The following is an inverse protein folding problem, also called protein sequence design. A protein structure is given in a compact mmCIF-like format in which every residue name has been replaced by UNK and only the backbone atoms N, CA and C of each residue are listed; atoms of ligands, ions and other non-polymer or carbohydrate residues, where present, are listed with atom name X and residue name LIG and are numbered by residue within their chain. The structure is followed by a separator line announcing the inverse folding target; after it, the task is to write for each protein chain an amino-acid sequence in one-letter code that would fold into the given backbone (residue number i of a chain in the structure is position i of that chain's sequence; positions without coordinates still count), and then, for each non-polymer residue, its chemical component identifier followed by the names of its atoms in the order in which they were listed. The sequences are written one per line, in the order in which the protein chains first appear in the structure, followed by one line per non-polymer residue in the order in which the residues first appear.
data_IF_588294646847
#
_entry.id   IF_588294646847
#
_cell.length_a   1.000
_cell.length_b   1.000
_cell.length_c   1.000
_cell.angle_alpha   90.00
_cell.angle_beta   90.00
_cell.angle_gamma   90.00
#
_symmetry.space_group_name_H-M   'P 1'
#
loop_
_entity.id
_entity.type
_entity.pdbx_description
1 polymer ?
#
# COMPACT_ATOMS: atom_id res chain seq x y z
N UNK A 1 -15.17 -0.51 -9.64
CA UNK A 1 -13.86 -0.53 -10.99
C UNK A 1 -13.00 -1.58 -10.82
N UNK A 2 -12.96 -1.41 -9.35
CA UNK A 2 -11.66 -2.80 -9.70
C UNK A 2 -11.65 -3.97 -10.49
N UNK A 3 -12.45 -4.20 -10.55
CA UNK A 3 -12.86 -5.49 -11.12
C UNK A 3 -12.30 -5.56 -13.00
N UNK A 4 -13.02 -4.50 -13.44
CA UNK A 4 -12.58 -3.44 -14.48
C UNK A 4 -11.26 -3.61 -14.79
N UNK A 5 -10.55 -2.84 -13.79
CA UNK A 5 -8.70 -2.69 -13.83
C UNK A 5 -8.23 -3.94 -13.91
N UNK A 6 -9.08 -5.05 -12.87
CA UNK A 6 -7.92 -6.58 -12.89
C UNK A 6 -8.22 -7.31 -14.05
N UNK A 7 -9.20 -7.20 -14.50
CA UNK A 7 -9.42 -7.38 -16.28
C UNK A 7 -8.85 -7.24 -17.22
N UNK A 8 -8.34 -5.76 -17.19
CA UNK A 8 -7.95 -4.66 -18.37
C UNK A 8 -6.19 -5.32 -18.37
N UNK A 9 -6.19 -5.21 -16.58
CA UNK A 9 -4.57 -5.71 -16.29
C UNK A 9 -4.45 -6.99 -17.22
N UNK A 10 -5.05 -7.76 -17.11
CA UNK A 10 -4.96 -9.57 -16.95
C UNK A 10 -4.77 -9.63 -18.70
N UNK A 11 -5.34 -8.40 -19.57
CA UNK A 11 -5.95 -8.68 -21.02
C UNK A 11 -4.29 -8.01 -21.48
N UNK A 12 -3.77 -7.05 -20.69
CA UNK A 12 -2.73 -6.22 -21.15
C UNK A 12 -1.52 -6.96 -21.02
N UNK A 13 -1.36 -8.12 -19.88
CA UNK A 13 -0.17 -8.85 -19.84
C UNK A 13 -0.42 -10.19 -20.76
N UNK A 14 -1.91 -10.48 -21.53
CA UNK A 14 -2.11 -11.36 -22.33
C UNK A 14 -0.90 -11.30 -23.20
N UNK A 15 -1.59 -10.07 -23.72
CA UNK A 15 -1.28 -9.36 -24.76
C UNK A 15 0.61 -9.22 -25.01
N UNK A 16 0.96 -8.40 -24.05
CA UNK A 16 2.16 -8.64 -23.82
C UNK A 16 3.12 -10.01 -23.90
N UNK A 17 2.68 -10.96 -23.35
CA UNK A 17 3.24 -12.62 -23.26
C UNK A 17 2.85 -12.79 -24.67
N UNK A 18 2.10 -12.95 -25.68
CA UNK A 18 2.18 -13.14 -27.26
C UNK A 18 3.24 -12.49 -28.00
N UNK A 19 3.13 -10.94 -27.51
CA UNK A 19 4.12 -10.07 -28.27
C UNK A 19 5.83 -10.99 -28.02
N UNK A 20 6.04 -11.07 -26.46
CA UNK A 20 7.26 -11.34 -25.99
C UNK A 20 7.29 -13.21 -26.74
N UNK A 21 6.23 -13.93 -26.83
CA UNK A 21 6.28 -15.39 -27.33
C UNK A 21 6.82 -15.46 -28.49
N UNK A 22 5.86 -14.59 -29.69
CA UNK A 22 5.98 -14.17 -31.35
C UNK A 22 8.01 -13.88 -31.50
N UNK A 23 8.03 -12.83 -30.76
CA UNK A 23 9.59 -12.37 -30.52
C UNK A 23 10.53 -13.67 -30.58
N UNK A 24 10.27 -14.17 -29.49
CA UNK A 24 11.39 -15.06 -29.66
C UNK A 24 10.90 -16.40 -30.40
N UNK A 25 9.90 -16.61 -30.81
CA UNK A 25 10.03 -17.58 -31.79
C UNK A 25 10.51 -16.95 -33.31
N UNK A 26 9.94 -16.01 -33.32
CA UNK A 26 11.19 -14.94 -34.85
C UNK A 26 12.38 -15.08 -34.08
N UNK A 27 13.16 -14.68 -33.48
CA UNK A 27 14.67 -15.42 -33.05
C UNK A 27 15.20 -16.57 -33.22
N UNK A 28 14.19 -17.95 -32.66
CA UNK A 28 14.47 -18.95 -32.96
C UNK A 28 14.25 -19.61 -34.33
N UNK A 29 14.24 -18.77 -35.26
CA UNK A 29 13.52 -19.12 -36.30
C UNK A 29 13.09 -20.35 -36.98
N UNK A 30 11.77 -20.38 -36.28
CA UNK A 30 10.73 -21.38 -36.08
C UNK A 30 9.58 -21.45 -35.07
N UNK A 31 8.56 -22.18 -34.85
CA UNK A 31 7.45 -22.36 -33.86
C UNK A 31 8.24 -23.42 -32.96
N UNK A 32 8.43 -22.91 -31.71
CA UNK A 32 8.94 -23.49 -30.32
C UNK A 32 7.42 -25.20 -30.18
N UNK A 33 8.47 -26.11 -30.00
CA UNK A 33 7.76 -27.18 -29.72
C UNK A 33 6.99 -27.24 -28.29
N UNK A 34 7.00 -26.07 -27.11
CA UNK A 34 6.09 -26.15 -25.90
C UNK A 34 6.18 -24.49 -25.69
N UNK A 35 5.24 -24.37 -26.59
CA UNK A 35 4.65 -22.59 -27.15
C UNK A 35 3.63 -22.46 -25.80
N UNK A 36 2.96 -23.38 -25.65
CA UNK A 36 2.04 -22.81 -24.35
C UNK A 36 2.77 -23.34 -22.89
N UNK A 37 3.73 -24.15 -22.63
CA UNK A 37 4.78 -23.83 -21.21
C UNK A 37 5.31 -22.70 -21.34
N UNK A 38 6.42 -22.02 -22.75
CA UNK A 38 7.03 -20.59 -22.70
C UNK A 38 5.81 -19.71 -22.69
N UNK A 39 4.64 -19.83 -23.44
CA UNK A 39 3.75 -18.69 -22.65
C UNK A 39 3.48 -18.71 -21.32
N UNK A 40 2.82 -19.54 -20.72
CA UNK A 40 3.10 -20.18 -19.22
C UNK A 40 3.83 -19.19 -18.28
N UNK A 41 5.11 -19.48 -18.71
CA UNK A 41 6.40 -18.73 -18.11
C UNK A 41 5.98 -17.35 -17.87
N UNK A 42 6.48 -16.94 -19.67
CA UNK A 42 6.13 -15.68 -19.55
C UNK A 42 5.42 -14.92 -19.10
N UNK A 43 3.88 -15.04 -18.83
CA UNK A 43 2.99 -14.46 -18.68
C UNK A 43 3.22 -14.81 -16.36
N UNK A 44 3.31 -15.65 -16.21
CA UNK A 44 3.77 -15.76 -14.76
C UNK A 44 4.74 -14.82 -14.18
N UNK A 45 6.05 -14.70 -14.98
CA UNK A 45 6.97 -13.90 -14.89
C UNK A 45 6.64 -12.36 -15.30
N UNK A 46 5.73 -12.25 -16.02
CA UNK A 46 5.22 -10.63 -16.07
C UNK A 46 4.43 -10.60 -14.87
N UNK A 47 3.80 -11.64 -14.85
CA UNK A 47 2.56 -10.81 -13.55
C UNK A 47 3.50 -10.58 -12.29
N UNK A 48 4.55 -11.44 -12.23
CA UNK A 48 5.05 -11.07 -10.57
C UNK A 48 6.05 -9.80 -10.86
N UNK A 49 6.57 -9.59 -11.90
CA UNK A 49 7.01 -8.00 -11.91
C UNK A 49 5.92 -6.95 -11.87
N UNK A 50 4.96 -6.73 -12.29
CA UNK A 50 3.42 -6.11 -12.15
C UNK A 50 3.26 -6.28 -11.08
N UNK A 51 3.19 -6.66 -10.45
CA UNK A 51 2.93 -6.69 -8.85
C UNK A 51 3.68 -6.23 -7.96
N UNK A 52 5.32 -6.65 -8.39
CA UNK A 52 6.36 -6.22 -7.39
C UNK A 52 6.54 -4.55 -7.84
N UNK A 53 6.39 -4.40 -9.22
CA UNK A 53 6.46 -2.66 -9.39
C UNK A 53 5.40 -2.45 -8.85
N UNK A 54 3.99 -3.02 -8.25
CA UNK A 54 2.78 -1.56 -8.10
C UNK A 54 3.22 -1.63 -6.52
N UNK A 55 3.83 -3.15 -5.62
CA UNK A 55 4.18 -2.37 -4.29
C UNK A 55 5.32 -1.64 -4.12
N UNK A 56 6.57 -1.85 -5.25
CA UNK A 56 7.54 -1.10 -4.75
C UNK A 56 7.23 0.58 -5.04
N UNK A 57 6.01 0.80 -5.90
CA UNK A 57 5.45 2.61 -6.06
C UNK A 57 4.72 2.69 -4.95
N UNK A 58 3.98 1.49 -4.15
CA UNK A 58 2.84 2.29 -2.92
C UNK A 58 4.26 1.95 -1.40
N UNK A 59 4.90 2.69 -1.68
CA UNK A 59 6.33 2.22 -0.61
C UNK A 59 6.08 3.89 0.35
N UNK A 60 5.11 4.12 0.75
CA UNK A 60 4.34 5.35 1.40
C UNK A 60 5.62 5.60 2.36
N UNK A 61 6.01 7.51 2.91
CA UNK A 61 6.77 8.03 3.81
C UNK A 61 6.71 6.90 4.94
N UNK A 62 7.88 6.46 5.88
CA UNK A 62 7.82 6.70 7.48
C UNK A 62 6.72 7.52 7.86
N UNK A 63 5.97 7.21 8.91
CA UNK A 63 5.08 7.97 9.51
C UNK A 63 5.89 8.40 10.95
N UNK A 64 6.54 9.36 10.81
CA UNK A 64 6.84 9.83 11.95
C UNK A 64 5.88 10.29 13.30
N UNK A 65 5.74 8.95 13.95
CA UNK A 65 4.95 8.64 15.09
C UNK A 65 4.83 9.72 16.53
N UNK A 66 3.88 10.70 15.96
CA UNK A 66 4.12 12.07 17.38
C UNK A 66 3.96 11.54 18.14
N UNK A 67 3.70 10.31 18.77
CA UNK A 67 3.71 9.72 20.31
C UNK A 67 4.25 9.40 20.77
N UNK A 68 5.52 9.23 20.29
CA UNK A 68 7.14 8.94 20.68
C UNK A 68 7.55 9.88 22.04
N UNK A 69 6.94 11.38 21.81
CA UNK A 69 7.51 12.28 22.88
C UNK A 69 6.56 12.81 23.54
N UNK A 70 5.32 12.43 23.49
CA UNK A 70 4.17 12.52 24.36
C UNK A 70 4.27 11.82 25.64
N UNK A 71 4.87 10.63 25.49
CA UNK A 71 5.29 10.13 27.47
C UNK A 71 6.64 10.57 28.26
N UNK A 72 7.17 11.32 27.21
CA UNK A 72 8.82 12.01 28.35
C UNK A 72 8.14 13.14 28.39
N UNK A 73 7.34 14.14 27.92
CA UNK A 73 7.15 15.21 28.86
C UNK A 73 6.49 15.23 30.20
N UNK A 74 7.41 15.93 31.32
CA UNK A 74 6.63 16.11 32.61
C UNK A 74 5.23 16.33 33.04
N UNK A 75 4.71 16.38 33.72
CA UNK A 75 2.90 16.83 34.22
C UNK A 75 3.32 18.52 34.47
N UNK A 76 3.67 19.19 33.72
CA UNK A 76 3.76 20.89 34.05
C UNK A 76 2.82 21.52 34.00
N UNK A 77 1.87 21.53 34.04
CA UNK A 77 0.43 22.73 34.65
C UNK A 77 -0.33 22.32 35.49
N UNK A 78 -0.03 21.57 36.96
CA UNK A 78 -1.64 21.58 37.48
C UNK A 78 -2.36 23.24 37.48
N UNK A 79 -3.32 23.51 37.42
CA UNK A 79 -3.82 24.88 37.84
C UNK A 79 -3.93 25.17 39.19
N UNK A 80 -2.85 25.92 39.52
CA UNK A 80 -2.85 26.70 41.38
C UNK A 80 -4.01 27.20 41.25
N UNK A 81 -4.83 26.14 42.56
CA UNK A 81 -5.98 26.65 42.90
C UNK A 81 -5.34 27.98 43.99
N UNK A 82 -6.91 29.22 42.94
CA UNK A 82 -6.82 30.56 43.74
C UNK A 82 -8.37 30.78 43.46
N UNK A 83 -8.54 31.25 44.94
CA UNK A 83 -10.43 30.78 45.10
C UNK A 83 -10.65 30.96 46.49
N UNK A 84 -9.99 30.95 47.47
CA UNK A 84 -10.90 31.11 48.71
C UNK A 84 -11.57 31.96 48.57
N UNK A 85 -13.05 31.95 48.87
CA UNK A 85 -14.14 33.08 48.77
C UNK A 85 -15.71 32.56 48.93
N UNK A 86 -16.39 32.56 50.52
CA UNK A 86 -17.72 32.89 50.34
C UNK A 86 -18.15 31.79 50.97
N UNK A 87 -18.18 31.26 51.99
CA UNK A 87 -19.69 30.51 52.25
C UNK A 87 -20.38 30.96 52.68
N UNK A 88 -21.79 31.24 51.94
CA UNK A 88 -22.93 32.11 53.05
C UNK A 88 -23.41 30.77 54.14
N UNK A 89 -23.36 31.44 55.11
CA UNK A 89 -23.57 31.71 56.35
C UNK A 89 -25.26 31.26 56.57
N UNK A 90 -25.64 29.48 57.22
CA UNK A 90 -26.98 29.03 57.29
C UNK A 90 -28.33 29.87 57.46
N UNK A 91 -29.11 30.02 57.53
CA UNK A 91 -30.52 30.37 58.14
C UNK A 91 -31.82 29.75 58.06
N UNK A 92 -32.55 28.60 58.95
CA UNK A 92 -33.72 28.02 58.73
C UNK A 92 -35.42 28.81 58.76
N UNK A 93 -36.66 28.62 58.25
CA UNK A 93 -37.35 28.83 58.95
C UNK A 93 -38.44 28.60 57.60
#
# INVERSE_FOLDING_TARGET
MEMILYTVVAVALYLAADHILNYIERMYGGILPYRSVIFFAIIMVLATVVFDFIKSSMKEEPIEHPYSNALSAPPSSAPSSQGAGSAPTVAPE
#
